data_IF_028332132975
#
_entry.id   IF_028332132975
#
_cell.length_a   1.000
_cell.length_b   1.000
_cell.length_c   1.000
_cell.angle_alpha   90.00
_cell.angle_beta   90.00
_cell.angle_gamma   90.00
#
_symmetry.space_group_name_H-M   'P 1'
#
loop_
_entity.id
_entity.type
_entity.pdbx_description
1 polymer ?
#
# COMPACT_ATOMS: atom_id res chain seq x y z
N UNK A 1 2.54 -3.10 -23.75
CA UNK A 1 0.93 -3.28 -22.79
C UNK A 1 0.62 -1.79 -21.66
N UNK A 2 0.46 -1.82 -22.49
CA UNK A 2 -0.30 -0.19 -20.70
C UNK A 2 -0.99 -0.45 -19.80
N UNK A 3 -0.11 -1.08 -18.33
CA UNK A 3 -1.11 -0.62 -17.46
C UNK A 3 -1.66 0.30 -16.84
N UNK A 4 -3.03 0.34 -17.67
CA UNK A 4 -3.95 1.26 -16.93
C UNK A 4 -3.54 1.41 -15.37
N UNK A 5 -3.28 2.53 -14.96
CA UNK A 5 -3.74 2.79 -13.33
C UNK A 5 -5.39 2.09 -13.35
N UNK A 6 -5.94 1.12 -13.20
CA UNK A 6 -7.12 0.95 -12.67
C UNK A 6 -7.06 1.27 -11.01
N UNK A 7 -7.55 2.45 -10.80
CA UNK A 7 -7.54 2.70 -9.23
C UNK A 7 -7.83 1.59 -8.04
N UNK A 8 -6.99 1.90 -7.20
CA UNK A 8 -7.04 1.13 -5.96
C UNK A 8 -8.34 0.67 -5.46
N UNK A 9 -8.72 -0.47 -5.92
CA UNK A 9 -9.78 -1.53 -5.58
C UNK A 9 -9.54 -2.28 -4.16
N UNK A 10 -10.41 -1.32 -3.03
CA UNK A 10 -10.11 -1.86 -1.94
C UNK A 10 -11.64 -3.00 -1.12
N UNK A 11 -10.78 -3.78 -1.11
CA UNK A 11 -11.46 -5.05 -0.39
C UNK A 11 -11.44 -5.25 0.81
N UNK A 12 -12.13 -5.63 1.68
CA UNK A 12 -12.20 -6.25 3.13
C UNK A 12 -12.43 -7.42 3.17
N UNK A 13 -10.96 -7.67 3.71
CA UNK A 13 -10.63 -9.02 3.83
C UNK A 13 -10.35 -8.81 5.27
N UNK A 14 -10.76 -9.75 6.37
CA UNK A 14 -10.88 -10.97 7.45
C UNK A 14 -10.70 -8.92 8.79
N UNK A 15 -11.46 -8.42 8.51
CA UNK A 15 -11.88 -7.32 9.28
C UNK A 15 -11.04 -5.71 9.03
N UNK A 16 -10.31 -6.24 8.21
CA UNK A 16 -9.36 -4.72 7.73
C UNK A 16 -9.78 -4.78 6.05
N UNK A 17 -9.75 -3.08 5.98
CA UNK A 17 -9.81 -2.28 4.32
C UNK A 17 -7.73 -3.02 4.05
N UNK A 18 -7.77 -3.20 2.70
CA UNK A 18 -6.69 -3.53 1.48
C UNK A 18 -7.03 -3.15 0.35
N UNK A 19 -5.88 -2.89 0.19
CA UNK A 19 -6.17 -2.36 -1.80
C UNK A 19 -5.86 -4.16 -2.59
N UNK A 20 -6.44 -4.01 -3.79
CA UNK A 20 -6.78 -5.19 -4.23
C UNK A 20 -5.51 -5.57 -5.17
N UNK A 21 -4.66 -6.54 -5.36
CA UNK A 21 -3.11 -6.77 -5.85
C UNK A 21 -1.76 -6.37 -4.82
N UNK A 22 -2.28 -5.89 -3.43
CA UNK A 22 -1.04 -6.22 -2.59
C UNK A 22 -0.91 -7.67 -2.01
N UNK A 23 0.48 -7.95 -2.19
CA UNK A 23 0.96 -9.52 -1.66
C UNK A 23 1.06 -8.69 0.00
N UNK A 24 0.86 -10.20 0.78
CA UNK A 24 1.40 -10.03 2.46
C UNK A 24 1.89 -10.89 2.24
N UNK A 25 3.21 -10.40 2.51
CA UNK A 25 4.44 -11.99 3.02
C UNK A 25 4.21 -12.26 4.19
N UNK A 26 3.19 -12.73 5.16
CA UNK A 26 3.47 -13.20 6.58
C UNK A 26 3.31 -12.09 7.93
N UNK A 27 4.11 -10.87 7.01
CA UNK A 27 4.47 -9.90 8.24
C UNK A 27 3.24 -8.88 7.99
N UNK A 28 2.10 -9.21 9.04
CA UNK A 28 1.12 -8.27 8.98
C UNK A 28 0.92 -6.62 9.24
N UNK A 29 2.21 -6.20 8.95
CA UNK A 29 2.77 -4.85 8.91
C UNK A 29 3.46 -4.46 7.68
N UNK A 30 3.57 -5.03 6.50
CA UNK A 30 3.95 -4.97 5.23
C UNK A 30 2.71 -5.22 3.97
N UNK A 31 3.06 -4.61 3.25
CA UNK A 31 2.20 -5.04 2.19
C UNK A 31 2.83 -4.71 0.67
N UNK A 32 3.07 -5.72 -0.54
CA UNK A 32 4.28 -5.27 -1.63
C UNK A 32 2.84 -5.22 -2.85
N UNK A 33 3.58 -4.20 -3.43
CA UNK A 33 2.69 -4.02 -5.26
C UNK A 33 3.67 -3.78 -6.11
N UNK A 34 3.51 -4.22 -7.10
CA UNK A 34 4.63 -4.00 -8.44
C UNK A 34 4.91 -2.64 -8.53
N UNK A 35 4.18 -1.69 -7.99
CA UNK A 35 4.48 -0.37 -7.87
C UNK A 35 5.56 0.40 -6.98
N UNK A 36 5.10 -0.47 -5.52
CA UNK A 36 5.69 -0.34 -4.20
C UNK A 36 5.69 -1.27 -3.07
N UNK A 37 6.28 -0.92 -2.01
CA UNK A 37 6.08 -1.50 -1.27
C UNK A 37 5.24 -0.34 0.43
N UNK A 38 4.40 -1.09 0.71
CA UNK A 38 3.51 -0.31 2.36
C UNK A 38 4.24 -0.76 3.08
N UNK A 39 4.65 -0.46 4.82
CA UNK A 39 5.43 -0.83 6.17
C UNK A 39 4.96 0.03 6.81
N UNK A 40 4.18 -0.43 7.72
CA UNK A 40 4.22 0.21 8.95
C UNK A 40 5.42 0.55 10.17
N UNK A 41 6.16 1.68 10.00
CA UNK A 41 6.57 2.25 10.69
C UNK A 41 6.89 3.19 11.51
N UNK A 42 7.47 3.87 12.83
CA UNK A 42 7.13 4.91 13.64
C UNK A 42 5.67 5.00 13.93
N UNK A 43 4.73 4.48 14.37
CA UNK A 43 3.46 4.04 14.35
C UNK A 43 2.84 5.22 12.95
N UNK A 44 3.66 5.47 11.81
CA UNK A 44 2.66 5.47 10.68
C UNK A 44 3.07 4.82 9.60
N UNK A 45 1.88 4.16 8.45
CA UNK A 45 1.68 3.53 7.33
C UNK A 45 2.75 4.26 6.28
N UNK A 46 3.94 3.97 5.37
CA UNK A 46 4.71 4.14 4.54
C UNK A 46 4.57 3.73 3.56
N UNK A 47 4.53 4.33 2.27
CA UNK A 47 5.17 3.84 1.23
C UNK A 47 6.33 4.17 0.21
N UNK A 48 6.80 3.50 -0.18
CA UNK A 48 7.66 3.49 -0.90
C UNK A 48 7.78 3.29 -2.34
N UNK A 49 8.14 3.57 -3.29
CA UNK A 49 8.25 3.23 -4.50
C UNK A 49 9.63 2.11 -4.39
N UNK A 50 9.29 0.99 -5.70
CA UNK A 50 10.13 0.41 -5.96
C UNK A 50 11.25 0.13 -6.67
N UNK A 51 10.84 1.22 -7.59
CA UNK A 51 12.14 1.86 -8.42
C UNK A 51 13.38 2.68 -7.87
N UNK A 52 12.48 3.59 -6.68
CA UNK A 52 13.61 4.42 -6.51
C UNK A 52 14.00 4.77 -5.02
N UNK A 53 13.19 3.24 -4.34
CA UNK A 53 13.48 2.70 -2.99
C UNK A 53 12.88 4.61 -2.18
N UNK A 54 12.28 5.34 -2.34
CA UNK A 54 12.30 6.42 -1.50
C UNK A 54 10.87 6.46 -1.10
N UNK A 55 10.62 7.05 0.32
CA UNK A 55 9.44 7.32 0.75
C UNK A 55 8.36 8.69 -0.37
N UNK A 56 7.26 7.70 -1.05
CA UNK A 56 6.45 8.45 -1.82
C UNK A 56 5.51 8.84 -0.94
N UNK A 57 4.65 8.88 -0.07
CA UNK A 57 3.66 9.12 0.61
C UNK A 57 3.48 8.22 2.37
N UNK A 58 2.76 9.14 3.22
CA UNK A 58 2.39 8.48 4.87
C UNK A 58 1.58 8.99 4.94
N UNK A 59 0.52 8.31 6.38
CA UNK A 59 -0.74 8.58 6.82
C UNK A 59 -0.39 7.71 8.23
N UNK A 60 -1.54 8.24 9.31
CA UNK A 60 -1.67 7.18 10.45
C UNK A 60 -2.33 6.14 10.66
N UNK A 61 -2.96 6.04 9.01
CA UNK A 61 -3.57 5.41 8.89
C UNK A 61 -3.59 4.54 7.78
N UNK A 62 -3.88 2.65 7.88
CA UNK A 62 -3.63 2.24 6.14
C UNK A 62 -4.21 3.08 4.73
N UNK A 63 -5.60 3.36 5.61
CA UNK A 63 -6.96 3.59 4.80
C UNK A 63 -6.44 5.13 4.33
N UNK A 64 -5.96 5.75 5.01
CA UNK A 64 -5.67 7.17 5.17
C UNK A 64 -4.41 7.00 3.86
N UNK A 65 -3.45 6.30 3.88
CA UNK A 65 -2.67 6.16 2.87
C UNK A 65 -3.21 5.89 1.72
N UNK A 66 -3.83 4.47 1.57
CA UNK A 66 -4.94 4.24 0.45
C UNK A 66 -5.35 5.17 -0.59
N UNK A 67 -5.77 6.15 0.60
CA UNK A 67 -6.67 7.17 -0.31
C UNK A 67 -5.86 8.18 -1.03
N UNK A 68 -4.53 8.55 -0.43
CA UNK A 68 -3.62 9.26 -1.07
C UNK A 68 -2.88 8.79 -2.25
N UNK A 69 -2.69 7.43 -2.34
CA UNK A 69 -2.16 6.66 -3.18
C UNK A 69 -3.19 6.42 -4.26
N UNK A 70 -3.45 7.21 -5.44
CA UNK A 70 -4.09 6.88 -6.52
C UNK A 70 -3.53 5.50 -7.50
#
# INVERSE_FOLDING_TARGET
>A
MAITLAGLEIEKASGYWRAKGFKQPDALERLEREDGVIIHQRREWRMYDSESGRLTSKAQTLWGLLKKIH
#
